data_IF_724348125011
#
_entry.id   IF_724348125011
#
_cell.length_a   1.000
_cell.length_b   1.000
_cell.length_c   1.000
_cell.angle_alpha   90.00
_cell.angle_beta   90.00
_cell.angle_gamma   90.00
#
_symmetry.space_group_name_H-M   'P 1'
#
loop_
_entity.id
_entity.type
_entity.pdbx_description
1 polymer ?
#
# COMPACT_ATOMS: atom_id res chain seq x y z
N UNK A 1 -57.33 5.05 22.73
CA UNK A 1 -56.44 4.98 22.00
C UNK A 1 -56.35 5.69 21.09
N UNK A 2 -57.46 5.54 19.80
CA UNK A 2 -57.67 6.02 18.65
C UNK A 2 -57.41 7.72 18.31
N UNK A 3 -57.91 8.16 19.46
CA UNK A 3 -58.15 9.61 19.70
C UNK A 3 -56.93 10.13 19.54
N UNK A 4 -55.60 9.48 20.23
CA UNK A 4 -54.20 10.51 20.51
C UNK A 4 -53.61 10.24 19.36
N UNK A 5 -53.77 9.01 18.17
CA UNK A 5 -53.20 9.06 17.11
C UNK A 5 -53.93 10.70 16.30
N UNK A 6 -55.23 10.97 16.71
CA UNK A 6 -55.70 12.28 15.52
C UNK A 6 -55.41 13.55 15.75
N UNK A 7 -54.26 13.34 17.43
CA UNK A 7 -53.26 14.97 17.74
C UNK A 7 -51.91 14.51 17.25
N UNK A 8 -51.50 13.20 16.88
CA UNK A 8 -49.93 13.56 15.90
C UNK A 8 -49.87 13.51 14.72
N UNK A 9 -51.02 14.28 14.13
CA UNK A 9 -51.52 14.29 12.83
C UNK A 9 -50.48 15.54 12.57
N UNK A 10 -50.45 16.60 12.88
CA UNK A 10 -50.27 17.91 12.31
C UNK A 10 -48.15 17.82 12.70
N UNK A 11 -47.78 17.06 13.80
CA UNK A 11 -46.83 16.75 14.32
C UNK A 11 -45.97 15.53 13.25
N UNK A 12 -46.24 15.20 12.48
CA UNK A 12 -46.02 13.86 12.02
C UNK A 12 -44.88 14.27 10.88
N UNK A 13 -44.72 15.26 10.42
CA UNK A 13 -43.21 15.81 9.85
C UNK A 13 -41.96 15.84 11.29
N UNK A 14 -42.69 16.73 12.15
CA UNK A 14 -41.26 16.61 13.48
C UNK A 14 -40.93 15.12 13.65
N UNK A 15 -42.09 14.14 13.87
CA UNK A 15 -41.59 12.80 14.19
C UNK A 15 -41.04 12.41 13.62
N UNK A 16 -40.99 12.30 11.78
CA UNK A 16 -40.32 11.99 11.38
C UNK A 16 -38.64 12.24 11.18
N UNK A 17 -38.49 13.81 11.18
CA UNK A 17 -37.42 14.95 11.58
C UNK A 17 -36.92 13.77 12.53
N UNK A 18 -37.53 14.03 13.72
CA UNK A 18 -37.07 13.08 14.89
C UNK A 18 -36.58 12.46 14.86
N UNK A 19 -36.98 10.91 14.32
CA UNK A 19 -36.65 9.78 13.55
C UNK A 19 -35.43 9.93 12.89
N UNK A 20 -35.31 10.77 12.35
CA UNK A 20 -34.31 10.74 10.88
C UNK A 20 -32.92 11.49 11.34
N UNK A 21 -32.92 12.43 12.45
CA UNK A 21 -32.02 12.84 13.55
C UNK A 21 -31.80 11.54 14.61
N UNK A 22 -31.89 10.47 15.25
CA UNK A 22 -32.14 9.39 16.07
C UNK A 22 -30.86 8.46 15.13
N UNK A 23 -31.48 8.41 13.66
CA UNK A 23 -30.61 7.59 12.88
C UNK A 23 -29.13 8.01 12.69
N UNK A 24 -29.35 9.29 12.37
CA UNK A 24 -27.80 9.98 12.40
C UNK A 24 -27.06 10.16 13.92
N UNK A 25 -27.82 10.30 14.67
CA UNK A 25 -26.79 9.78 15.74
C UNK A 25 -26.42 8.49 15.83
N UNK A 26 -27.42 7.48 15.75
CA UNK A 26 -26.92 6.33 15.66
C UNK A 26 -26.08 6.01 14.88
N UNK A 27 -25.93 6.07 13.60
CA UNK A 27 -24.79 6.07 12.53
C UNK A 27 -23.74 7.05 12.69
N UNK A 28 -23.60 8.14 13.76
CA UNK A 28 -22.57 8.46 14.22
C UNK A 28 -22.05 8.05 15.80
N UNK A 29 -22.71 7.51 15.98
CA UNK A 29 -21.89 6.99 17.72
C UNK A 29 -21.56 5.41 17.27
N UNK A 30 -21.99 4.78 15.78
CA UNK A 30 -21.47 3.68 15.26
C UNK A 30 -20.23 3.93 14.26
N UNK A 31 -19.64 5.32 14.04
CA UNK A 31 -19.03 5.86 13.13
C UNK A 31 -17.27 6.08 14.44
N UNK A 32 -17.82 6.54 15.47
CA UNK A 32 -16.94 7.21 16.35
C UNK A 32 -15.48 5.58 16.75
N UNK A 33 -15.53 4.56 17.17
CA UNK A 33 -15.04 3.54 17.32
C UNK A 33 -13.97 3.42 16.08
N UNK A 34 -14.58 3.48 14.51
CA UNK A 34 -13.66 3.55 13.39
C UNK A 34 -12.73 4.58 13.46
N UNK A 35 -13.32 5.69 13.48
CA UNK A 35 -12.82 7.23 13.64
C UNK A 35 -11.28 7.07 14.44
N UNK A 36 -11.81 6.29 16.05
CA UNK A 36 -10.20 6.23 16.71
C UNK A 36 -9.44 4.94 15.77
N UNK A 37 -9.94 3.89 16.00
CA UNK A 37 -9.14 2.93 14.82
C UNK A 37 -8.54 3.13 13.89
N UNK A 38 -9.08 4.43 13.14
CA UNK A 38 -8.05 5.19 11.92
C UNK A 38 -7.45 5.97 12.65
N UNK A 39 -7.28 6.51 13.93
CA UNK A 39 -7.20 8.06 14.17
C UNK A 39 -5.43 6.71 14.84
N UNK A 40 -5.38 5.24 15.58
CA UNK A 40 -4.04 5.36 16.00
C UNK A 40 -3.47 4.27 14.95
N UNK A 41 -4.40 3.55 13.69
CA UNK A 41 -3.81 2.52 13.16
C UNK A 41 -2.99 3.22 12.03
N UNK A 42 -4.02 3.86 10.98
CA UNK A 42 -3.62 5.02 10.10
C UNK A 42 -2.56 6.14 10.41
N UNK A 43 -2.92 6.77 11.26
CA UNK A 43 -2.78 8.13 11.65
C UNK A 43 -1.19 7.74 12.40
N UNK A 44 -1.31 7.05 13.43
CA UNK A 44 -0.03 7.12 14.60
C UNK A 44 0.80 5.97 14.23
N UNK A 45 0.41 4.57 14.28
CA UNK A 45 1.00 3.60 13.33
C UNK A 45 1.69 3.71 12.18
N UNK A 46 0.84 3.97 11.31
CA UNK A 46 1.33 3.96 9.77
C UNK A 46 2.02 5.50 9.42
N UNK A 47 1.39 6.17 10.19
CA UNK A 47 2.58 7.75 9.46
C UNK A 47 1.35 8.30 8.71
N UNK A 48 0.33 7.77 8.57
CA UNK A 48 -0.54 8.37 7.56
C UNK A 48 -0.82 7.02 6.06
N UNK A 49 -0.05 6.68 6.11
CA UNK A 49 -0.09 5.99 5.04
C UNK A 49 -1.66 4.68 5.47
N UNK A 50 -2.19 4.89 4.15
CA UNK A 50 -3.22 3.95 4.63
C UNK A 50 -3.31 2.63 4.07
N UNK A 51 -2.09 2.11 2.47
CA UNK A 51 -2.60 0.78 1.70
C UNK A 51 -1.06 1.26 1.10
N UNK A 52 -1.11 -0.52 0.80
CA UNK A 52 0.26 -0.65 0.56
C UNK A 52 0.90 -0.04 -1.24
N UNK A 53 -0.05 0.77 -1.70
CA UNK A 53 0.23 1.84 -2.45
C UNK A 53 0.87 3.10 -2.64
N UNK A 54 2.39 3.18 -2.92
CA UNK A 54 3.20 4.50 -2.25
C UNK A 54 2.94 5.78 -3.21
N UNK A 55 2.49 6.51 -2.49
CA UNK A 55 2.45 7.87 -3.72
C UNK A 55 3.54 8.35 -3.94
N UNK A 56 4.63 7.98 -3.61
CA UNK A 56 5.74 7.86 -4.48
C UNK A 56 6.57 6.80 -4.16
N UNK A 57 8.02 7.02 -5.23
CA UNK A 57 8.87 5.67 -5.27
C UNK A 57 9.97 6.32 -6.02
N UNK A 58 11.23 5.52 -5.18
CA UNK A 58 12.48 5.48 -6.27
C UNK A 58 12.49 5.10 -7.23
N UNK A 59 13.13 5.20 -8.52
CA UNK A 59 13.29 4.32 -9.64
C UNK A 59 13.77 3.35 -9.88
N UNK A 60 14.77 3.12 -8.34
CA UNK A 60 15.48 1.79 -8.10
C UNK A 60 14.74 0.65 -7.36
N UNK A 61 13.43 1.08 -6.70
CA UNK A 61 12.78 0.45 -5.99
C UNK A 61 11.56 -0.30 -6.68
N UNK A 62 11.07 0.97 -7.61
CA UNK A 62 10.26 0.50 -8.82
C UNK A 62 10.62 -0.94 -9.45
N UNK A 63 11.70 -0.23 -10.03
CA UNK A 63 12.39 -1.78 -10.87
C UNK A 63 12.52 -2.96 -10.02
N UNK A 64 12.65 -2.76 -8.49
CA UNK A 64 12.85 -4.25 -7.51
C UNK A 64 11.74 -4.92 -7.25
N UNK A 65 10.65 -4.22 -7.37
CA UNK A 65 9.23 -4.82 -7.39
C UNK A 65 8.66 -4.98 -8.73
N UNK A 66 8.92 -4.75 -9.69
CA UNK A 66 8.71 -4.77 -10.96
C UNK A 66 9.06 -6.72 -11.49
N UNK A 67 10.28 -6.69 -10.32
CA UNK A 67 10.82 -8.28 -10.66
C UNK A 67 9.77 -9.23 -10.46
N UNK A 68 8.98 -9.24 -9.37
CA UNK A 68 7.64 -9.83 -9.10
C UNK A 68 6.53 -9.62 -9.73
N UNK A 69 6.30 -9.02 -10.38
CA UNK A 69 4.95 -8.54 -11.23
C UNK A 69 4.95 -9.45 -12.69
N UNK A 70 3.59 -9.26 -12.77
CA UNK A 70 2.97 -10.15 -13.83
C UNK A 70 3.03 -9.03 -14.77
N UNK A 71 3.10 -9.29 -16.42
CA UNK A 71 2.70 -8.30 -17.29
C UNK A 71 1.72 -7.43 -17.97
N UNK A 72 0.73 -8.02 -16.87
CA UNK A 72 -0.77 -7.05 -16.44
C UNK A 72 -0.69 -6.45 -15.14
N UNK A 73 -0.04 -6.70 -14.35
CA UNK A 73 0.15 -5.89 -13.31
C UNK A 73 1.63 -4.64 -13.44
N UNK A 74 2.79 -5.40 -14.37
CA UNK A 74 3.31 -4.33 -14.65
C UNK A 74 2.85 -2.69 -15.17
N UNK A 75 1.64 -3.33 -16.63
CA UNK A 75 1.16 -2.42 -17.16
C UNK A 75 -0.10 -1.55 -16.72
N UNK A 76 -0.94 -1.91 -15.10
CA UNK A 76 -1.57 -1.39 -14.51
C UNK A 76 -0.81 -0.85 -13.79
N UNK A 77 0.63 -1.12 -13.14
CA UNK A 77 1.26 -0.29 -12.52
C UNK A 77 1.81 0.83 -13.39
N UNK A 78 2.49 0.75 -14.30
CA UNK A 78 3.15 2.13 -15.39
C UNK A 78 1.95 2.77 -15.80
N UNK A 79 0.36 2.61 -16.02
CA UNK A 79 -0.47 2.97 -16.18
C UNK A 79 -0.67 4.26 -15.30
N UNK A 80 -0.36 4.09 -13.86
CA UNK A 80 -0.92 4.85 -12.59
C UNK A 80 0.70 5.62 -12.23
N UNK A 81 1.63 5.25 -12.35
CA UNK A 81 2.79 6.19 -12.01
C UNK A 81 2.97 7.16 -12.77
N UNK A 82 3.71 7.95 -12.63
CA UNK A 82 4.35 9.23 -13.46
C UNK A 82 5.81 8.93 -13.41
N UNK A 83 6.98 9.15 -14.26
CA UNK A 83 8.43 9.78 -13.54
C UNK A 83 8.37 11.23 -13.97
N UNK A 84 8.64 11.71 -12.72
CA UNK A 84 9.42 13.28 -12.45
C UNK A 84 10.80 13.09 -12.28
N UNK A 85 11.24 14.28 -12.73
CA UNK A 85 12.29 14.62 -13.28
C UNK A 85 12.88 16.66 -13.28
N UNK A 86 14.15 16.82 -13.08
CA UNK A 86 14.07 17.77 -13.22
C UNK A 86 13.70 18.66 -14.71
N UNK A 87 13.71 17.64 -15.63
CA UNK A 87 13.81 17.75 -17.39
C UNK A 87 12.20 18.02 -17.39
N UNK A 88 11.20 16.87 -16.89
CA UNK A 88 9.75 17.06 -16.82
C UNK A 88 9.25 17.78 -16.66
N UNK A 89 9.32 18.77 -15.52
CA UNK A 89 8.79 19.39 -14.85
C UNK A 89 8.79 20.55 -14.98
N UNK A 90 7.66 21.42 -14.72
CA UNK A 90 7.59 23.03 -15.34
C UNK A 90 8.64 23.30 -13.48
N UNK A 91 9.12 24.90 -13.86
CA UNK A 91 9.62 25.02 -12.40
C UNK A 91 8.66 25.42 -11.62
N UNK A 92 7.38 25.47 -12.06
CA UNK A 92 6.22 25.72 -10.43
C UNK A 92 6.14 24.16 -9.97
N UNK A 93 5.90 23.37 -10.76
CA UNK A 93 5.92 22.11 -10.31
C UNK A 93 7.29 21.54 -8.98
N UNK A 94 8.09 21.95 -9.96
CA UNK A 94 9.36 21.14 -9.70
C UNK A 94 9.60 22.02 -8.24
N UNK A 95 9.20 23.27 -7.93
CA UNK A 95 9.40 23.93 -6.68
C UNK A 95 8.34 23.32 -5.27
N UNK A 96 7.03 23.20 -6.14
CA UNK A 96 6.65 22.42 -5.23
C UNK A 96 6.68 20.79 -4.57
N UNK A 97 7.42 20.44 -5.89
CA UNK A 97 7.41 18.89 -5.55
C UNK A 97 9.04 18.46 -4.40
N UNK A 98 9.37 19.17 -5.04
CA UNK A 98 11.18 19.37 -3.93
C UNK A 98 10.76 19.70 -2.62
N UNK A 99 9.51 20.62 -2.49
CA UNK A 99 9.21 20.93 -1.01
C UNK A 99 8.58 19.67 -0.21
N UNK A 100 7.79 18.68 -0.70
CA UNK A 100 7.62 17.81 -0.75
C UNK A 100 8.45 16.32 -0.30
N UNK A 101 9.20 16.71 -1.36
CA UNK A 101 9.81 15.18 -2.04
C UNK A 101 11.50 16.09 -1.91
N UNK A 102 11.98 15.82 -1.03
CA UNK A 102 13.46 16.73 -1.24
C UNK A 102 14.59 16.00 -2.15
N UNK A 103 13.91 14.64 -1.72
CA UNK A 103 15.38 14.06 -2.73
C UNK A 103 15.30 13.54 -4.47
N UNK A 104 14.09 14.49 -4.74
CA UNK A 104 13.95 15.19 -5.88
C UNK A 104 15.12 15.76 -6.50
N UNK A 105 16.09 16.67 -5.65
CA UNK A 105 17.02 16.76 -6.47
C UNK A 105 18.37 15.85 -6.74
N UNK A 106 18.33 14.85 -6.40
CA UNK A 106 19.14 14.11 -6.67
C UNK A 106 18.73 12.68 -7.36
N UNK A 107 17.92 12.34 -7.27
CA UNK A 107 17.07 11.05 -7.75
C UNK A 107 15.85 11.54 -8.81
N UNK A 108 15.65 10.66 -9.41
CA UNK A 108 14.40 10.78 -10.25
C UNK A 108 12.98 10.22 -9.40
N UNK A 109 11.70 10.24 -9.42
CA UNK A 109 10.80 9.54 -8.45
C UNK A 109 9.76 9.16 -9.57
N UNK A 110 9.04 7.97 -9.17
CA UNK A 110 7.91 8.04 -9.73
C UNK A 110 6.59 8.65 -8.62
N UNK A 111 5.85 9.34 -9.05
CA UNK A 111 4.35 9.72 -8.37
C UNK A 111 3.23 8.97 -9.06
N UNK A 112 2.71 8.57 -7.98
CA UNK A 112 1.54 7.96 -7.95
C UNK A 112 0.42 9.10 -9.13
N UNK A 113 -0.33 8.78 -9.86
CA UNK A 113 -1.43 9.48 -10.23
C UNK A 113 -2.27 9.59 -9.66
N UNK A 114 -3.16 10.50 -9.25
CA UNK A 114 -4.70 10.41 -8.45
C UNK A 114 -5.43 9.58 -9.00
N UNK A 115 -5.74 8.77 -8.88
CA UNK A 115 -6.58 7.64 -9.23
C UNK A 115 -7.92 7.22 -8.62
N UNK A 116 -8.98 6.33 -9.45
CA UNK A 116 -10.05 5.76 -8.52
C UNK A 116 -9.53 4.70 -7.48
N UNK A 117 -10.50 4.75 -6.43
CA UNK A 117 -10.13 4.07 -5.33
C UNK A 117 -9.68 2.77 -5.82
N UNK A 118 -10.84 2.03 -6.85
CA UNK A 118 -10.67 0.42 -8.00
C UNK A 118 -9.08 0.35 -7.78
N UNK A 119 -8.54 1.46 -8.65
CA UNK A 119 -7.30 1.06 -9.09
C UNK A 119 -6.55 0.83 -7.71
N UNK A 120 -6.64 1.56 -7.10
CA UNK A 120 -5.80 1.75 -5.88
C UNK A 120 -5.98 0.21 -4.99
N UNK A 121 -7.31 -0.33 -5.06
CA UNK A 121 -7.82 -1.18 -4.35
C UNK A 121 -7.29 -2.58 -4.86
N UNK A 122 -7.32 -2.26 -6.08
CA UNK A 122 -6.67 -3.54 -7.32
C UNK A 122 -4.82 -3.53 -6.90
N UNK A 123 -4.42 -2.58 -7.08
CA UNK A 123 -2.76 -2.60 -6.64
C UNK A 123 -2.11 -2.93 -5.30
N UNK A 124 -2.93 -2.47 -4.57
CA UNK A 124 -3.07 -2.60 -2.87
C UNK A 124 -2.55 -4.46 -2.75
N UNK A 125 -2.87 -5.11 -3.22
CA UNK A 125 -3.02 -6.79 -3.34
C UNK A 125 -1.77 -7.20 -4.12
N UNK A 126 -1.78 -6.10 -4.95
CA UNK A 126 0.33 -7.51 -5.86
C UNK A 126 0.98 -6.69 -5.16
N UNK A 127 1.11 -5.14 -4.64
CA UNK A 127 2.09 -4.25 -4.36
C UNK A 127 2.53 -4.51 -3.24
N UNK A 128 1.31 -4.96 -2.36
CA UNK A 128 1.92 -5.05 -0.87
C UNK A 128 2.19 -6.65 -0.45
N UNK A 129 2.21 -7.46 -2.24
CA UNK A 129 3.20 -9.00 -1.89
C UNK A 129 4.52 -8.22 -2.08
N UNK A 130 4.59 -7.62 -3.49
CA UNK A 130 5.91 -7.62 -3.73
C UNK A 130 6.79 -6.95 -3.08
N UNK A 131 6.15 -6.21 -3.05
CA UNK A 131 6.57 -4.97 -1.54
C UNK A 131 7.67 -5.91 -0.18
N UNK A 132 6.88 -6.47 0.10
CA UNK A 132 7.24 -7.53 1.24
C UNK A 132 8.11 -8.71 0.49
N UNK A 133 8.07 -9.01 -0.55
CA UNK A 133 9.22 -10.04 -1.01
C UNK A 133 10.57 -8.77 -1.00
N UNK A 134 10.65 -7.53 -1.74
CA UNK A 134 11.20 -6.53 -1.69
C UNK A 134 12.15 -6.59 -0.31
N UNK A 135 11.33 -5.89 0.55
CA UNK A 135 11.48 -5.70 1.76
C UNK A 135 12.49 -7.23 2.85
N UNK A 136 11.84 -8.39 2.10
CA UNK A 136 11.80 -9.46 2.63
C UNK A 136 13.60 -9.72 2.73
N UNK A 137 14.51 -9.48 1.38
CA UNK A 137 15.92 -9.42 0.74
C UNK A 137 16.59 -8.62 1.21
N UNK A 138 16.01 -7.19 1.14
CA UNK A 138 16.66 -6.34 2.18
C UNK A 138 17.09 -6.13 3.41
N UNK A 139 16.01 -6.35 4.21
CA UNK A 139 15.60 -6.08 5.38
C UNK A 139 16.18 -7.17 6.30
N UNK A 140 16.02 -8.28 5.50
CA UNK A 140 15.36 -9.65 6.21
C UNK A 140 14.23 -10.19 6.63
N UNK A 141 13.64 -11.13 6.55
CA UNK A 141 12.19 -11.64 5.81
C UNK A 141 11.64 -11.62 7.68
N UNK A 142 10.66 -10.34 7.64
CA UNK A 142 9.48 -10.23 8.39
C UNK A 142 8.77 -11.22 9.26
N UNK A 143 8.00 -11.90 7.69
CA UNK A 143 7.34 -13.16 7.86
C UNK A 143 8.21 -14.79 7.69
N UNK A 144 8.87 -14.75 7.14
CA UNK A 144 9.76 -16.04 7.31
C UNK A 144 10.16 -16.38 5.40
N UNK A 145 10.07 -15.21 4.17
CA UNK A 145 9.96 -15.61 3.45
C UNK A 145 11.36 -15.11 3.09
N UNK A 146 12.45 -16.24 2.66
CA UNK A 146 13.87 -16.29 2.05
C UNK A 146 14.94 -16.59 3.08
N UNK A 147 14.62 -16.55 4.67
CA UNK A 147 15.72 -17.41 5.56
C UNK A 147 15.19 -18.95 5.48
N UNK A 148 16.88 -19.72 5.57
CA UNK A 148 17.55 -20.36 5.47
C UNK A 148 17.38 -20.77 7.25
N UNK A 149 16.19 -21.08 8.00
CA UNK A 149 16.73 -21.32 9.60
C UNK A 149 16.20 -22.60 9.09
N UNK A 150 16.70 -23.51 9.79
CA UNK A 150 16.68 -25.36 9.71
C UNK A 150 15.80 -25.20 10.75
N UNK A 151 13.98 -25.23 10.33
CA UNK A 151 13.13 -26.55 10.19
C UNK A 151 11.82 -26.44 9.29
N UNK A 152 11.63 -25.92 8.56
CA UNK A 152 10.56 -25.92 7.59
C UNK A 152 10.61 -24.94 6.30
N UNK A 153 11.16 -23.93 6.01
CA UNK A 153 11.82 -22.84 5.35
C UNK A 153 12.26 -23.44 3.67
N UNK A 154 11.55 -23.03 2.59
CA UNK A 154 12.20 -23.45 1.54
C UNK A 154 13.29 -22.06 1.34
N UNK A 155 14.38 -22.12 0.93
CA UNK A 155 15.12 -20.95 0.87
C UNK A 155 14.85 -20.28 -0.67
N UNK A 156 14.11 -19.75 -0.86
CA UNK A 156 13.88 -18.60 -2.25
C UNK A 156 14.88 -17.89 -3.09
N UNK A 157 15.79 -17.49 -1.54
CA UNK A 157 17.58 -16.64 -2.18
C UNK A 157 18.36 -17.00 -1.92
N UNK A 158 18.74 -18.32 -1.29
CA UNK A 158 19.94 -18.89 -0.99
C UNK A 158 21.09 -19.25 -1.96
N UNK A 159 20.49 -19.03 -3.05
CA UNK A 159 21.50 -19.16 -4.59
C UNK A 159 22.09 -18.09 -4.76
N UNK A 160 22.03 -16.94 -4.36
CA UNK A 160 22.72 -15.59 -4.35
C UNK A 160 23.90 -15.84 -4.00
N UNK A 161 25.05 -15.40 -4.89
CA UNK A 161 26.20 -15.66 -4.47
C UNK A 161 26.77 -14.30 -3.70
N UNK A 162 27.96 -14.68 -2.57
CA UNK A 162 27.89 -13.35 -1.73
C UNK A 162 28.74 -12.51 -2.21
N UNK A 163 28.19 -11.27 -2.04
CA UNK A 163 28.16 -10.32 -2.33
C UNK A 163 28.02 -9.75 -4.03
N UNK A 164 26.98 -10.47 -4.54
CA UNK A 164 26.16 -9.85 -5.57
C UNK A 164 24.91 -9.52 -5.17
N UNK A 165 24.03 -8.04 -5.79
CA UNK A 165 23.18 -7.76 -5.45
C UNK A 165 22.01 -9.13 -6.13
N UNK A 166 21.19 -8.89 -4.81
CA UNK A 166 20.32 -10.04 -5.11
C UNK A 166 19.55 -10.24 -6.18
N UNK A 167 18.76 -8.67 -6.37
CA UNK A 167 18.18 -7.90 -7.16
C UNK A 167 18.39 -8.39 -8.67
N UNK A 168 19.64 -8.43 -8.85
CA UNK A 168 21.04 -8.77 -10.05
C UNK A 168 20.40 -9.80 -10.34
N UNK A 169 20.91 -10.50 -9.54
CA UNK A 169 20.60 -11.99 -9.84
C UNK A 169 19.60 -12.61 -10.27
N UNK A 170 18.45 -12.24 -9.63
CA UNK A 170 17.22 -12.90 -9.75
C UNK A 170 16.32 -12.19 -11.12
N UNK A 171 17.19 -11.07 -11.79
CA UNK A 171 16.54 -10.69 -12.70
C UNK A 171 17.36 -11.22 -14.39
N UNK A 172 17.91 -11.61 -13.64
CA UNK A 172 18.94 -12.57 -14.68
C UNK A 172 18.49 -13.95 -14.83
N UNK A 173 17.73 -14.69 -13.40
CA UNK A 173 16.85 -15.66 -13.59
C UNK A 173 16.00 -15.94 -14.71
N UNK A 174 15.93 -17.37 -15.37
CA UNK A 174 14.82 -17.49 -16.62
C UNK A 174 13.54 -16.89 -15.83
N UNK A 175 12.58 -16.90 -16.81
CA UNK A 175 11.18 -16.44 -16.70
C UNK A 175 10.32 -17.44 -15.62
N UNK A 176 10.29 -18.57 -16.15
CA UNK A 176 9.64 -19.76 -15.45
C UNK A 176 10.57 -20.17 -13.86
N UNK A 177 11.61 -19.88 -13.67
CA UNK A 177 11.84 -19.96 -12.24
C UNK A 177 10.97 -18.91 -11.37
N UNK A 178 11.21 -17.54 -11.89
CA UNK A 178 10.79 -15.85 -11.16
C UNK A 178 9.03 -16.48 -10.91
N UNK A 179 8.63 -16.91 -12.29
CA UNK A 179 7.25 -17.75 -11.94
C UNK A 179 7.00 -18.54 -10.77
N UNK A 180 7.50 -19.61 -10.78
CA UNK A 180 7.46 -20.64 -9.51
C UNK A 180 8.19 -20.11 -8.09
N UNK A 181 9.20 -18.91 -7.98
CA UNK A 181 9.31 -18.67 -6.95
C UNK A 181 7.89 -17.78 -6.42
N UNK A 182 7.68 -16.76 -7.91
CA UNK A 182 6.12 -16.38 -7.29
C UNK A 182 4.99 -17.00 -6.52
N UNK A 183 4.56 -18.14 -7.56
CA UNK A 183 3.84 -18.85 -7.30
C UNK A 183 3.16 -19.38 -5.65
N UNK A 184 4.96 -19.59 -5.37
CA UNK A 184 5.40 -20.33 -4.32
C UNK A 184 4.83 -19.03 -3.16
N UNK A 185 5.46 -17.98 -3.30
CA UNK A 185 5.26 -17.19 -2.51
C UNK A 185 3.86 -16.68 -2.87
N UNK A 186 3.02 -16.66 -3.36
CA UNK A 186 1.38 -16.25 -3.23
C UNK A 186 1.00 -17.10 -2.56
N UNK A 187 1.01 -18.36 -2.89
CA UNK A 187 0.71 -19.45 -2.16
C UNK A 187 0.66 -19.16 -1.02
N UNK A 188 1.82 -18.87 0.04
CA UNK A 188 2.36 -19.05 1.54
C UNK A 188 1.63 -17.42 1.58
N UNK A 189 1.62 -16.12 1.40
CA UNK A 189 1.19 -14.77 1.43
C UNK A 189 -0.26 -14.81 1.17
N UNK A 190 -1.09 -15.41 0.06
CA UNK A 190 -2.46 -16.00 0.33
C UNK A 190 -2.90 -16.68 1.40
N UNK A 191 -2.20 -17.53 2.67
CA UNK A 191 -2.84 -17.63 3.70
C UNK A 191 -3.02 -16.92 5.04
N UNK A 192 -2.45 -15.48 4.90
CA UNK A 192 -2.46 -14.86 5.34
C UNK A 192 -3.35 -13.49 5.54
N UNK A 193 -3.76 -12.77 6.33
CA UNK A 193 -4.90 -11.66 6.00
C UNK A 193 -4.35 -10.50 5.21
N UNK A 194 -5.22 -10.07 4.52
CA UNK A 194 -5.13 -8.82 3.85
C UNK A 194 -3.89 -7.97 4.51
N UNK A 195 -5.15 -7.03 6.22
CA UNK A 195 -4.05 -6.64 7.01
C UNK A 195 -2.91 -6.67 7.76
N UNK A 196 -2.67 -7.50 7.36
CA UNK A 196 -1.17 -7.88 7.73
C UNK A 196 -0.20 -8.23 6.56
N UNK A 197 -0.50 -8.41 5.31
CA UNK A 197 0.34 -8.01 3.61
C UNK A 197 0.55 -6.59 3.92
N UNK A 198 -0.74 -5.92 4.26
CA UNK A 198 -0.34 -4.60 3.73
C UNK A 198 0.02 -3.81 4.96
N UNK A 199 0.11 -4.08 6.18
CA UNK A 199 0.54 -3.44 7.58
C UNK A 199 2.25 -3.65 6.84
N UNK A 200 2.23 -4.58 6.69
CA UNK A 200 3.85 -5.11 6.43
C UNK A 200 4.72 -4.49 5.87
N UNK A 201 3.72 -4.41 4.37
CA UNK A 201 4.40 -3.39 3.33
C UNK A 201 4.53 -1.95 3.82
N UNK A 202 3.16 -1.42 4.54
CA UNK A 202 3.32 -0.39 4.64
C UNK A 202 4.49 0.04 5.67
N UNK A 203 4.96 -0.68 6.54
CA UNK A 203 6.17 -0.73 7.39
C UNK A 203 7.47 -0.23 6.28
N UNK A 204 7.73 -0.96 5.46
CA UNK A 204 8.82 -0.33 4.68
C UNK A 204 8.57 0.32 3.45
N UNK A 205 7.29 0.72 3.37
CA UNK A 205 7.52 2.06 2.14
C UNK A 205 7.61 3.68 3.60
N UNK A 206 7.23 2.91 4.88
CA UNK A 206 7.57 4.17 5.71
C UNK A 206 8.85 4.31 5.84
N UNK A 207 9.84 3.27 5.82
CA UNK A 207 11.06 3.51 5.92
C UNK A 207 11.81 4.05 4.45
N UNK A 208 11.32 3.64 3.88
CA UNK A 208 11.42 4.35 2.40
C UNK A 208 11.12 5.84 2.03
N UNK A 209 10.45 6.30 2.69
CA UNK A 209 10.01 7.66 2.67
C UNK A 209 10.94 8.32 3.77
N UNK A 210 11.19 7.48 5.05
CA UNK A 210 11.98 8.61 6.13
C UNK A 210 13.65 8.54 5.43
N UNK A 211 13.59 7.76 4.73
CA UNK A 211 15.56 7.63 3.30
C UNK A 211 14.73 8.49 2.94
N UNK A 212 13.79 9.05 2.18
CA UNK A 212 14.00 10.33 1.21
C UNK A 212 13.37 11.70 1.84
N UNK A 213 13.63 11.58 3.14
CA UNK A 213 13.08 12.77 3.76
C UNK A 213 12.07 13.01 4.13
N UNK A 214 10.78 12.67 3.43
CA UNK A 214 9.03 12.64 3.90
C UNK A 214 9.02 12.44 5.40
N UNK A 215 8.18 13.13 5.83
CA UNK A 215 7.77 13.01 7.14
C UNK A 215 6.50 12.87 7.33
#
# INVERSE_FOLDING_TARGET
MLKLIKEFKPFTVLIFITIGLLFIQAMADLALPDYMSNIVNIGVQQNGIENAVPEVMRVEEMEKIKIFLNQDEISLLNSNYTLIDRENLTEKEYKKYIGKYPTLENENLYILNKNSQEYIDEMNSFLGKAIIIVSSIENGAPIGIGKSDEANGEDFFGNIPEGMDPFVALKNLPQEQLDSIRTQIDYRLGNLPDTMITQTAITHIKDQYESMGIN
#
